data_IF_482559765643
#
_entry.id   IF_482559765643
#
_cell.length_a   1.000
_cell.length_b   1.000
_cell.length_c   1.000
_cell.angle_alpha   90.00
_cell.angle_beta   90.00
_cell.angle_gamma   90.00
#
_symmetry.space_group_name_H-M   'P 1'
#
loop_
_entity.id
_entity.type
_entity.pdbx_description
1 polymer ?
#
# COMPACT_ATOMS: atom_id res chain seq x y z
N UNK A 1 7.97 -55.24 24.70
CA UNK A 1 8.13 -54.77 23.30
C UNK A 1 7.37 -53.57 23.47
N UNK A 2 7.97 -52.71 23.69
CA UNK A 2 7.38 -50.81 23.79
C UNK A 2 7.53 -50.19 22.13
N UNK A 3 5.99 -50.62 21.70
CA UNK A 3 5.54 -50.15 20.31
C UNK A 3 5.56 -48.59 20.52
N UNK A 4 6.95 -48.35 20.38
CA UNK A 4 7.01 -46.95 19.79
C UNK A 4 5.77 -46.22 18.26
N UNK A 5 5.35 -45.77 18.72
CA UNK A 5 4.32 -44.92 17.72
C UNK A 5 4.83 -44.37 17.47
N UNK A 6 5.47 -44.39 16.20
CA UNK A 6 6.12 -43.00 15.36
C UNK A 6 5.30 -42.02 15.00
N UNK A 7 4.45 -41.74 15.62
CA UNK A 7 3.67 -40.71 14.92
C UNK A 7 4.09 -39.68 13.91
N UNK A 8 3.49 -40.58 12.91
CA UNK A 8 3.87 -39.29 11.66
C UNK A 8 3.20 -38.40 11.57
N UNK A 9 4.01 -36.85 11.90
CA UNK A 9 3.35 -36.15 12.48
C UNK A 9 3.22 -35.49 10.45
N UNK A 10 1.70 -34.68 10.61
CA UNK A 10 1.27 -34.93 9.27
C UNK A 10 2.36 -33.35 8.68
N UNK A 11 2.25 -33.20 7.56
CA UNK A 11 3.19 -32.18 6.90
C UNK A 11 2.62 -30.97 6.95
N UNK A 12 2.10 -30.29 8.05
CA UNK A 12 1.02 -28.49 8.00
C UNK A 12 2.20 -27.52 7.58
N UNK A 13 3.49 -27.30 7.35
CA UNK A 13 4.25 -26.91 6.92
C UNK A 13 3.97 -26.09 5.95
N UNK A 14 3.87 -26.43 4.52
CA UNK A 14 2.97 -26.06 3.29
C UNK A 14 2.29 -24.72 3.76
N UNK A 15 0.94 -24.57 4.48
CA UNK A 15 -0.22 -24.02 4.79
C UNK A 15 1.12 -22.90 5.95
N UNK A 16 1.45 -23.32 6.68
CA UNK A 16 2.15 -22.42 7.44
C UNK A 16 3.59 -21.11 6.55
N UNK A 17 3.91 -21.62 5.47
CA UNK A 17 5.20 -21.11 4.52
C UNK A 17 3.53 -20.20 3.94
N UNK A 18 3.16 -20.43 3.70
CA UNK A 18 1.62 -19.83 2.95
C UNK A 18 1.45 -18.01 4.06
N UNK A 19 1.45 -18.58 4.93
CA UNK A 19 0.24 -17.51 5.94
C UNK A 19 1.73 -16.81 6.72
N UNK A 20 3.39 -17.33 6.85
CA UNK A 20 4.11 -16.50 7.30
C UNK A 20 4.39 -14.95 6.20
N UNK A 21 4.22 -15.01 5.16
CA UNK A 21 4.90 -13.36 4.98
C UNK A 21 3.85 -12.80 5.00
N UNK A 22 2.84 -12.97 5.01
CA UNK A 22 1.41 -11.39 5.59
C UNK A 22 1.69 -11.23 6.69
N UNK A 23 1.65 -12.01 7.72
CA UNK A 23 2.28 -11.98 9.26
C UNK A 23 3.39 -11.36 9.53
N UNK A 24 4.40 -11.81 8.77
CA UNK A 24 5.45 -11.30 8.67
C UNK A 24 5.87 -9.74 8.29
N UNK A 25 4.97 -9.34 7.34
CA UNK A 25 4.66 -7.87 6.71
C UNK A 25 3.55 -6.84 7.97
N UNK A 26 3.06 -7.91 8.17
CA UNK A 26 2.01 -7.09 9.01
C UNK A 26 3.04 -6.33 10.60
N UNK A 27 3.33 -7.95 11.38
CA UNK A 27 4.51 -7.25 12.29
C UNK A 27 5.48 -6.16 12.18
N UNK A 28 6.13 -5.89 11.00
CA UNK A 28 6.93 -5.12 10.52
C UNK A 28 6.45 -3.45 10.35
N UNK A 29 4.86 -3.71 9.99
CA UNK A 29 4.26 -2.40 9.63
C UNK A 29 3.03 -2.47 10.59
N UNK A 30 2.98 -3.00 11.95
CA UNK A 30 1.96 -2.31 12.74
C UNK A 30 1.80 -1.15 12.88
N UNK A 31 2.13 -0.41 12.91
CA UNK A 31 2.60 1.24 12.70
C UNK A 31 1.35 2.20 12.00
N UNK A 32 1.22 1.37 10.51
CA UNK A 32 0.38 1.53 9.21
C UNK A 32 -0.40 0.70 8.77
N UNK A 33 -0.70 -1.08 9.29
CA UNK A 33 -1.68 -1.65 8.64
C UNK A 33 -2.31 -2.02 9.75
N UNK A 34 -3.61 -2.47 9.33
CA UNK A 34 -4.34 -3.06 10.56
C UNK A 34 -4.32 -4.98 10.25
N UNK A 35 -4.50 -5.65 11.28
CA UNK A 35 -5.19 -7.08 11.29
C UNK A 35 -5.72 -7.59 10.10
N UNK A 36 -6.83 -6.33 10.39
CA UNK A 36 -8.06 -6.89 8.78
C UNK A 36 -7.61 -7.32 7.67
N UNK A 37 -6.01 -6.07 7.16
CA UNK A 37 -5.85 -6.35 6.17
C UNK A 37 -4.59 -7.58 5.41
N UNK A 38 -4.33 -8.64 6.01
CA UNK A 38 -3.92 -9.91 6.27
C UNK A 38 -4.53 -10.79 5.72
N UNK A 39 -6.07 -10.86 6.29
CA UNK A 39 -6.80 -11.91 6.16
C UNK A 39 -6.71 -12.42 4.50
N UNK A 40 -7.32 -11.33 3.85
CA UNK A 40 -7.51 -11.79 2.21
C UNK A 40 -6.03 -12.09 1.83
N UNK A 41 -5.24 -11.87 2.18
CA UNK A 41 -3.67 -12.26 1.55
C UNK A 41 -3.60 -13.53 1.59
N UNK A 42 -3.61 -13.83 3.06
CA UNK A 42 -3.89 -15.20 3.36
C UNK A 42 -4.42 -16.05 3.36
N UNK A 43 -5.98 -16.10 2.94
CA UNK A 43 -6.80 -16.96 2.49
C UNK A 43 -6.26 -17.56 0.83
N UNK A 44 -5.76 -15.99 0.05
CA UNK A 44 -5.32 -16.13 -1.01
C UNK A 44 -4.24 -17.24 -1.15
N UNK A 45 -3.18 -16.77 -1.17
CA UNK A 45 -1.73 -17.37 -0.46
C UNK A 45 -2.38 -19.13 -0.18
N UNK A 46 -3.10 -19.15 0.90
CA UNK A 46 -2.75 -20.64 1.42
C UNK A 46 -4.03 -21.59 0.23
N UNK A 47 -5.03 -20.83 -0.01
CA UNK A 47 -5.77 -21.49 -1.44
C UNK A 47 -4.48 -21.69 -2.39
N UNK A 48 -4.16 -20.81 -2.89
CA UNK A 48 -2.67 -21.42 -3.44
C UNK A 48 -1.55 -22.34 -3.56
N UNK A 49 -1.17 -22.41 -2.21
CA UNK A 49 -0.58 -23.61 -1.51
C UNK A 49 -1.12 -25.09 -1.65
N UNK A 50 -2.71 -25.07 -1.04
CA UNK A 50 -3.44 -26.14 -1.13
C UNK A 50 -3.71 -26.80 -2.49
N UNK A 51 -4.10 -26.13 -3.58
CA UNK A 51 -3.89 -26.11 -5.32
C UNK A 51 -2.43 -26.41 -5.39
N UNK A 52 -1.61 -26.06 -5.04
CA UNK A 52 -0.16 -26.41 -5.57
C UNK A 52 0.10 -27.90 -4.48
N UNK A 53 -0.15 -28.14 -3.76
CA UNK A 53 0.49 -29.34 -2.91
C UNK A 53 -0.69 -30.31 -3.41
N UNK A 54 -1.89 -30.32 -3.88
CA UNK A 54 -2.86 -31.52 -3.93
C UNK A 54 -2.74 -31.49 -5.53
N UNK A 55 -2.25 -30.80 -6.41
CA UNK A 55 -1.89 -30.94 -7.89
C UNK A 55 -0.73 -31.70 -7.83
N UNK A 56 0.64 -31.23 -6.79
CA UNK A 56 1.68 -32.36 -6.74
C UNK A 56 1.40 -33.88 -6.20
N UNK A 57 0.39 -33.76 -5.23
CA UNK A 57 -0.08 -35.42 -4.48
C UNK A 57 -0.44 -35.79 -5.19
N UNK A 58 -1.25 -35.56 -6.37
CA UNK A 58 -1.79 -36.32 -7.56
C UNK A 58 -1.09 -36.79 -8.14
N UNK A 59 -0.02 -36.40 -8.82
CA UNK A 59 0.85 -36.73 -9.72
C UNK A 59 1.87 -37.33 -8.94
N UNK A 60 2.30 -37.40 -7.49
CA UNK A 60 3.83 -37.84 -7.02
C UNK A 60 2.84 -39.14 -5.86
N UNK A 61 1.76 -38.75 -5.61
CA UNK A 61 1.34 -39.79 -4.32
C UNK A 61 1.55 -39.77 -3.05
N UNK A 62 2.64 -38.78 -2.75
CA UNK A 62 3.19 -38.80 -1.31
C UNK A 62 3.01 -37.78 -0.66
N UNK A 63 2.33 -37.45 0.26
CA UNK A 63 1.85 -36.22 0.66
C UNK A 63 3.13 -35.74 1.36
N UNK A 64 4.34 -36.47 1.72
CA UNK A 64 5.12 -35.96 2.78
C UNK A 64 6.46 -34.92 2.05
N UNK A 65 6.55 -35.88 0.65
CA UNK A 65 7.25 -35.76 -0.26
C UNK A 65 7.06 -34.15 -1.25
N UNK A 66 5.56 -34.30 -1.23
CA UNK A 66 4.77 -33.20 -2.03
C UNK A 66 4.72 -31.90 -1.11
N UNK A 67 4.28 -32.34 0.11
CA UNK A 67 4.29 -31.63 1.07
C UNK A 67 5.49 -30.04 1.07
N UNK A 68 7.16 -31.19 1.39
CA UNK A 68 8.02 -30.61 1.00
C UNK A 68 8.38 -29.50 -0.30
N UNK A 69 7.78 -29.93 -1.04
CA UNK A 69 8.26 -29.37 -2.56
C UNK A 69 7.55 -28.00 -2.59
N UNK A 70 6.35 -28.04 -1.71
CA UNK A 70 5.39 -26.96 -1.86
C UNK A 70 6.02 -26.14 -0.66
N UNK A 71 6.63 -26.07 -0.04
CA UNK A 71 6.96 -25.60 1.19
C UNK A 71 8.12 -24.82 0.67
N UNK A 72 9.39 -25.87 -0.22
CA UNK A 72 10.31 -25.09 -0.84
C UNK A 72 9.84 -23.92 -2.37
N UNK A 73 8.83 -24.61 -2.83
CA UNK A 73 8.17 -23.31 -3.40
C UNK A 73 7.98 -22.46 -2.78
N UNK A 74 6.95 -22.39 -1.62
CA UNK A 74 6.47 -20.74 -0.79
C UNK A 74 8.06 -20.68 -0.50
N UNK A 75 8.69 -21.00 0.27
CA UNK A 75 9.97 -20.14 0.60
C UNK A 75 10.78 -19.75 -0.79
N UNK A 76 11.13 -20.46 -1.68
CA UNK A 76 12.07 -20.06 -2.60
C UNK A 76 11.08 -18.57 -3.20
N UNK A 77 9.97 -18.90 -3.55
CA UNK A 77 8.90 -17.64 -4.03
C UNK A 77 8.71 -15.97 -3.41
N UNK A 78 8.96 -16.51 -2.07
CA UNK A 78 8.63 -15.30 -0.82
C UNK A 78 10.19 -15.01 -0.42
N UNK A 79 11.36 -15.65 -0.68
CA UNK A 79 12.45 -14.79 -0.29
C UNK A 79 13.09 -14.44 -1.49
N UNK A 80 12.56 -14.36 -2.91
CA UNK A 80 13.35 -13.98 -3.61
C UNK A 80 13.41 -12.30 -3.65
N UNK A 81 12.25 -11.58 -3.38
CA UNK A 81 12.80 -9.91 -3.50
C UNK A 81 13.58 -9.48 -2.47
N UNK A 82 13.45 -10.40 -1.50
CA UNK A 82 14.75 -9.88 -0.23
C UNK A 82 15.64 -10.29 -0.75
N UNK A 83 15.74 -11.37 -1.40
CA UNK A 83 17.34 -11.84 -1.89
C UNK A 83 17.57 -10.78 -3.24
N UNK A 84 17.04 -10.45 -3.78
CA UNK A 84 17.18 -9.84 -4.84
C UNK A 84 17.40 -8.14 -4.43
N UNK A 85 16.71 -7.66 -3.78
CA UNK A 85 17.17 -5.91 -2.77
C UNK A 85 18.68 -6.02 -2.46
N UNK A 86 19.12 -7.33 -1.62
CA UNK A 86 20.33 -7.24 -1.37
C UNK A 86 21.45 -7.38 -2.26
N UNK A 87 20.94 -8.35 -3.18
CA UNK A 87 22.39 -8.26 -4.40
C UNK A 87 22.31 -7.23 -5.16
N UNK A 88 21.10 -6.87 -5.56
CA UNK A 88 21.00 -5.58 -6.68
C UNK A 88 21.59 -4.14 -5.88
N UNK A 89 21.24 -3.76 -4.55
CA UNK A 89 20.97 -2.75 -4.06
C UNK A 89 22.88 -2.66 -3.72
N UNK A 90 23.72 -3.88 -3.94
CA UNK A 90 25.19 -3.99 -3.46
C UNK A 90 25.65 -3.90 -4.34
N UNK A 91 25.31 -4.91 -5.56
CA UNK A 91 26.22 -4.70 -6.49
C UNK A 91 25.74 -3.80 -8.01
N UNK A 92 24.58 -3.39 -7.92
CA UNK A 92 24.35 -2.93 -9.38
C UNK A 92 23.73 -1.21 -8.80
N UNK A 93 24.09 -0.31 -9.18
CA UNK A 93 23.45 0.87 -9.30
C UNK A 93 22.12 1.37 -10.11
N UNK A 94 21.29 0.00 -10.49
CA UNK A 94 20.61 0.75 -11.83
C UNK A 94 20.14 -1.49 -12.04
N UNK A 95 19.09 -1.36 -11.78
CA UNK A 95 18.48 -2.95 -12.05
C UNK A 95 17.31 -2.73 -13.20
N UNK A 96 17.84 -3.72 -14.37
CA UNK A 96 16.83 -4.19 -15.22
C UNK A 96 15.87 -5.86 -15.05
N UNK A 97 15.07 -6.04 -16.43
CA UNK A 97 14.63 -6.82 -16.00
C UNK A 97 15.84 -8.02 -16.20
N UNK A 98 16.76 -7.84 -16.68
CA UNK A 98 17.70 -9.04 -17.03
C UNK A 98 18.53 -9.47 -16.14
N UNK A 99 18.94 -8.70 -15.05
CA UNK A 99 19.40 -9.12 -13.74
C UNK A 99 18.27 -10.19 -13.06
N UNK A 100 17.29 -9.65 -13.05
CA UNK A 100 16.05 -10.72 -12.67
C UNK A 100 15.89 -12.27 -13.21
N UNK A 101 15.88 -12.01 -14.62
CA UNK A 101 16.06 -13.05 -15.41
C UNK A 101 17.05 -14.33 -14.92
N UNK A 102 18.29 -14.02 -15.03
CA UNK A 102 19.46 -14.44 -14.03
C UNK A 102 18.94 -15.08 -12.87
N UNK A 103 18.49 -14.24 -11.70
CA UNK A 103 18.71 -14.81 -10.61
C UNK A 103 17.33 -15.44 -10.57
N UNK A 104 16.37 -15.60 -11.60
CA UNK A 104 15.12 -16.35 -11.25
C UNK A 104 15.70 -17.63 -12.18
N UNK A 105 16.33 -17.56 -13.02
CA UNK A 105 17.34 -18.70 -13.29
C UNK A 105 17.51 -19.87 -12.18
N UNK A 106 18.34 -18.95 -11.55
CA UNK A 106 19.12 -19.38 -10.37
C UNK A 106 18.01 -20.47 -9.56
N UNK A 107 17.00 -19.54 -8.73
CA UNK A 107 16.08 -19.90 -7.94
C UNK A 107 15.17 -21.24 -8.54
N UNK A 108 14.56 -21.21 -9.78
CA UNK A 108 13.96 -22.26 -10.59
C UNK A 108 15.08 -23.63 -11.02
N UNK A 109 16.22 -23.66 -10.88
CA UNK A 109 17.37 -24.08 -11.25
C UNK A 109 17.31 -25.04 -9.51
N UNK A 110 17.46 -24.02 -8.59
CA UNK A 110 17.56 -24.61 -7.31
C UNK A 110 15.95 -25.35 -7.02
N UNK A 111 14.96 -25.21 -7.30
CA UNK A 111 13.86 -25.55 -6.91
C UNK A 111 13.61 -26.88 -7.73
N UNK A 112 14.28 -27.09 -9.12
CA UNK A 112 13.99 -28.39 -9.94
C UNK A 112 15.02 -29.34 -9.38
N UNK A 113 16.46 -29.28 -8.98
CA UNK A 113 17.32 -30.14 -8.29
C UNK A 113 17.07 -30.54 -6.89
N UNK A 114 16.40 -29.63 -6.34
CA UNK A 114 15.94 -29.96 -4.76
C UNK A 114 14.54 -31.11 -5.06
N UNK A 115 14.51 -30.44 -5.95
CA UNK A 115 12.54 -31.39 -5.94
C UNK A 115 12.64 -32.80 -6.34
N UNK A 116 13.77 -32.87 -7.65
CA UNK A 116 14.12 -33.79 -8.15
C UNK A 116 14.95 -35.26 -7.19
N UNK A 117 15.65 -34.44 -6.03
CA UNK A 117 16.61 -34.73 -5.12
C UNK A 117 15.31 -35.47 -4.12
N UNK A 118 14.08 -34.84 -3.43
CA UNK A 118 12.92 -35.10 -2.74
C UNK A 118 12.57 -36.49 -3.32
N UNK A 119 12.37 -36.50 -4.80
CA UNK A 119 11.12 -36.92 -5.55
C UNK A 119 12.39 -38.48 -5.43
N UNK A 120 12.84 -38.39 -6.13
CA UNK A 120 13.71 -39.76 -6.38
C UNK A 120 14.28 -40.27 -4.69
N UNK A 121 14.41 -39.99 -4.17
CA UNK A 121 14.56 -40.04 -2.65
C UNK A 121 13.94 -41.37 -2.32
N UNK A 122 14.70 -42.54 -2.02
CA UNK A 122 14.64 -43.40 -1.23
C UNK A 122 14.38 -44.15 0.07
N UNK A 123 14.96 -42.66 0.78
CA UNK A 123 15.04 -42.55 2.23
C UNK A 123 13.61 -42.13 2.44
N UNK A 124 13.03 -42.41 3.83
CA UNK A 124 12.29 -41.88 4.63
C UNK A 124 12.42 -40.18 5.03
N UNK A 125 11.93 -39.50 4.37
CA UNK A 125 11.97 -37.89 4.60
C UNK A 125 10.85 -37.49 6.24
N UNK A 126 10.72 -38.36 6.71
CA UNK A 126 9.81 -38.08 7.71
C UNK A 126 10.14 -37.01 8.64
N UNK A 127 11.66 -37.43 8.96
CA UNK A 127 12.11 -36.23 9.96
C UNK A 127 12.66 -35.00 9.15
N UNK A 128 12.54 -34.79 8.20
CA UNK A 128 13.09 -33.94 7.19
C UNK A 128 11.98 -32.94 7.40
N UNK A 129 10.56 -33.70 6.96
CA UNK A 129 9.30 -33.02 6.97
C UNK A 129 9.30 -32.75 8.68
N UNK A 130 9.21 -33.38 9.58
CA UNK A 130 9.45 -32.94 10.91
C UNK A 130 10.54 -32.13 11.94
N UNK A 131 11.68 -32.02 10.93
CA UNK A 131 12.22 -30.67 11.17
C UNK A 131 11.60 -29.18 10.34
N UNK A 132 11.10 -29.43 8.64
CA UNK A 132 10.64 -28.26 8.70
C UNK A 132 9.19 -27.85 9.14
N UNK A 133 8.92 -28.72 9.82
CA UNK A 133 7.83 -28.27 10.55
C UNK A 133 7.86 -27.60 11.75
N UNK A 134 8.62 -27.63 12.33
CA UNK A 134 9.64 -27.00 13.29
C UNK A 134 10.09 -25.77 13.18
N UNK A 135 10.75 -25.76 11.67
CA UNK A 135 11.33 -24.53 11.30
C UNK A 135 9.85 -23.66 10.98
N UNK A 136 9.03 -23.84 10.27
CA UNK A 136 8.02 -23.49 10.23
C UNK A 136 6.83 -22.41 10.99
N UNK A 137 6.82 -23.28 12.53
CA UNK A 137 6.40 -22.88 13.43
C UNK A 137 7.24 -21.86 14.30
N UNK A 138 8.41 -22.24 14.45
CA UNK A 138 8.95 -21.29 14.71
C UNK A 138 9.54 -20.08 13.86
N UNK A 139 9.48 -19.81 13.10
CA UNK A 139 9.21 -18.80 11.64
C UNK A 139 8.16 -17.91 12.18
N UNK A 140 7.32 -18.35 12.75
CA UNK A 140 5.60 -17.70 12.61
C UNK A 140 5.65 -17.19 14.15
N UNK A 141 6.16 -17.47 14.98
CA UNK A 141 6.74 -17.55 16.44
C UNK A 141 6.85 -16.01 16.53
N UNK A 142 7.74 -15.34 16.06
CA UNK A 142 8.90 -14.17 16.22
C UNK A 142 7.42 -13.07 16.08
N UNK A 143 6.94 -13.25 14.33
CA UNK A 143 5.90 -12.08 13.97
C UNK A 143 4.94 -12.20 15.21
N UNK A 144 4.03 -13.40 15.43
CA UNK A 144 3.18 -13.22 16.33
C UNK A 144 3.33 -12.51 18.00
N UNK A 145 4.92 -12.99 18.32
CA UNK A 145 4.79 -11.91 19.95
C UNK A 145 4.87 -10.74 19.00
N UNK A 146 5.55 -10.51 18.43
CA UNK A 146 5.65 -9.13 18.06
C UNK A 146 4.14 -8.04 18.19
N UNK A 147 3.13 -8.66 17.16
CA UNK A 147 1.36 -8.40 16.84
C UNK A 147 1.00 -8.31 18.46
N UNK A 148 0.90 -9.48 19.21
CA UNK A 148 0.89 -9.75 20.29
C UNK A 148 0.84 -8.44 21.35
N UNK A 149 2.69 -7.98 21.30
CA UNK A 149 2.88 -7.32 21.82
C UNK A 149 2.79 -5.30 21.95
N UNK A 150 2.46 -5.52 20.51
CA UNK A 150 1.23 -4.02 20.44
C UNK A 150 0.11 -3.62 20.67
N UNK A 151 -0.94 -4.77 20.64
CA UNK A 151 -1.89 -4.32 20.98
C UNK A 151 -2.48 -3.98 22.40
N UNK A 152 -1.34 -4.31 23.60
CA UNK A 152 -2.55 -4.21 24.82
C UNK A 152 -2.71 -2.95 25.74
N UNK A 153 -2.97 -1.96 25.13
CA UNK A 153 -3.13 -0.81 25.68
C UNK A 153 -3.25 0.32 24.60
N UNK A 154 -3.69 0.49 23.71
CA UNK A 154 -4.04 1.11 22.47
C UNK A 154 -5.43 1.77 22.27
N UNK A 155 -6.50 2.20 23.48
CA UNK A 155 -7.65 2.17 23.28
C UNK A 155 -8.21 3.89 22.37
N UNK A 156 -7.63 3.87 21.27
CA UNK A 156 -7.68 5.39 20.26
C UNK A 156 -8.81 5.27 20.29
N UNK A 157 -10.29 5.75 20.88
CA UNK A 157 -10.87 6.21 20.73
C UNK A 157 -10.65 7.93 20.24
N UNK A 158 -10.67 7.82 19.07
CA UNK A 158 -10.44 9.71 18.84
C UNK A 158 -11.56 10.35 19.79
N UNK A 159 -10.97 10.34 20.78
CA UNK A 159 -11.91 11.85 21.59
C UNK A 159 -12.79 12.41 20.76
N UNK A 160 -14.31 12.09 21.00
CA UNK A 160 -15.08 13.25 20.71
C UNK A 160 -15.67 14.56 21.17
N UNK A 161 -14.30 14.89 21.47
CA UNK A 161 -14.21 16.42 22.24
C UNK A 161 -14.13 17.12 20.64
N UNK A 162 -15.46 17.84 20.49
CA UNK A 162 -16.50 18.98 19.65
C UNK A 162 -16.94 17.98 18.55
N UNK A 163 -17.58 17.53 18.66
CA UNK A 163 -19.27 17.30 17.91
C UNK A 163 -19.54 18.78 17.84
N UNK A 164 -18.72 19.29 17.16
CA UNK A 164 -19.64 20.82 15.88
C UNK A 164 -21.00 20.21 16.48
N UNK A 165 -21.65 21.34 17.21
CA UNK A 165 -23.04 21.53 17.81
C UNK A 165 -23.80 21.85 16.56
N UNK A 166 -23.93 20.96 15.57
CA UNK A 166 -24.51 21.17 14.18
C UNK A 166 -25.93 21.96 14.51
N UNK A 167 -26.60 21.76 15.57
CA UNK A 167 -27.80 22.30 16.20
C UNK A 167 -27.90 24.09 15.80
N UNK A 168 -26.29 24.68 16.04
CA UNK A 168 -26.42 26.24 15.78
C UNK A 168 -26.42 26.11 14.38
N UNK A 169 -26.34 25.53 13.75
CA UNK A 169 -26.26 25.78 12.14
C UNK A 169 -27.43 25.48 10.99
N UNK A 170 -28.71 25.17 12.03
CA UNK A 170 -30.22 25.55 11.46
C UNK A 170 -30.38 27.23 10.80
N UNK A 171 -29.58 27.97 9.96
CA UNK A 171 -30.20 28.80 9.29
C UNK A 171 -30.58 27.87 7.95
N UNK A 172 -32.09 28.36 7.28
CA UNK A 172 -32.71 28.13 6.21
C UNK A 172 -31.61 28.68 4.52
N UNK A 173 -30.21 27.96 4.83
CA UNK A 173 -29.34 27.73 3.53
C UNK A 173 -30.03 27.28 2.36
N UNK A 174 -30.23 28.13 1.14
CA UNK A 174 -30.62 27.49 -0.04
C UNK A 174 -29.52 27.37 -0.09
N UNK A 175 -29.61 25.78 -0.79
CA UNK A 175 -28.67 24.78 -0.98
C UNK A 175 -28.51 25.07 -2.63
N UNK A 176 -29.92 25.47 -3.10
CA UNK A 176 -29.44 26.27 -4.58
C UNK A 176 -28.67 27.19 -5.28
N UNK A 177 -27.99 28.06 -4.01
CA UNK A 177 -26.81 28.94 -4.11
C UNK A 177 -25.80 28.94 -3.67
N UNK A 178 -25.24 27.57 -3.16
CA UNK A 178 -23.91 27.16 -2.54
C UNK A 178 -23.17 27.00 -3.26
N UNK A 179 -22.01 27.52 -4.21
CA UNK A 179 -21.08 27.03 -4.53
C UNK A 179 -20.35 25.24 -4.52
N UNK A 180 -20.10 24.63 -5.84
CA UNK A 180 -18.81 23.42 -5.58
C UNK A 180 -18.00 23.70 -5.04
N UNK A 181 -17.14 22.91 -4.07
CA UNK A 181 -15.81 23.31 -3.35
C UNK A 181 -14.92 22.05 -3.78
N UNK A 182 -13.81 22.40 -4.32
CA UNK A 182 -12.68 21.06 -4.43
C UNK A 182 -11.97 21.37 -3.98
N UNK A 183 -11.56 20.35 -3.08
CA UNK A 183 -10.10 20.57 -2.63
C UNK A 183 -8.96 19.63 -3.28
N UNK A 184 -7.94 20.16 -3.48
CA UNK A 184 -7.28 19.26 -4.67
C UNK A 184 -6.03 19.61 -4.23
N UNK A 185 -4.80 18.13 -3.92
CA UNK A 185 -3.68 18.12 -2.97
C UNK A 185 -2.92 17.36 -3.84
N UNK A 186 -2.10 17.96 -4.36
CA UNK A 186 -0.85 17.64 -5.33
C UNK A 186 -0.15 16.74 -3.90
N UNK A 187 0.28 15.22 -4.13
CA UNK A 187 1.71 14.98 -3.15
C UNK A 187 3.04 14.98 -3.62
N UNK A 188 3.57 15.76 -2.93
CA UNK A 188 4.99 16.03 -2.96
C UNK A 188 5.13 17.23 -4.20
N UNK A 189 4.23 17.93 -4.54
CA UNK A 189 4.45 19.47 -5.46
C UNK A 189 4.75 20.39 -4.50
N UNK A 190 5.90 21.17 -4.93
CA UNK A 190 6.66 22.05 -4.12
C UNK A 190 6.48 23.56 -4.84
N UNK A 191 6.56 24.73 -4.35
CA UNK A 191 6.55 25.49 -4.32
C UNK A 191 7.51 26.14 -5.79
N UNK A 192 7.36 26.98 -6.28
CA UNK A 192 8.11 27.68 -7.68
C UNK A 192 9.18 28.17 -7.09
N UNK A 193 9.70 28.26 -5.76
CA UNK A 193 11.59 28.91 -5.31
C UNK A 193 11.67 27.44 -5.43
N UNK A 194 11.22 26.55 -4.88
CA UNK A 194 11.91 25.27 -4.59
C UNK A 194 11.82 24.66 -5.66
N UNK A 195 11.15 24.38 -6.75
CA UNK A 195 11.33 23.75 -8.27
C UNK A 195 12.41 24.82 -8.69
N UNK A 196 12.69 25.85 -8.76
CA UNK A 196 13.52 26.80 -9.45
C UNK A 196 15.25 26.14 -9.27
N UNK A 197 15.20 26.27 -7.37
CA UNK A 197 16.14 26.41 -7.26
C UNK A 197 17.03 24.60 -6.86
N UNK A 198 16.48 23.94 -6.45
CA UNK A 198 16.35 22.41 -6.51
C UNK A 198 16.38 21.43 -7.86
N UNK A 199 15.36 21.74 -8.83
CA UNK A 199 15.02 21.15 -10.10
C UNK A 199 15.42 21.69 -11.26
N UNK A 200 15.88 23.35 -11.07
CA UNK A 200 16.06 24.14 -12.67
C UNK A 200 14.85 23.80 -13.02
N UNK A 201 13.63 23.95 -12.80
CA UNK A 201 12.80 24.08 -13.44
C UNK A 201 11.77 25.36 -13.29
N UNK A 202 11.35 26.04 -14.33
CA UNK A 202 10.43 27.13 -14.37
C UNK A 202 8.66 26.77 -13.95
N UNK A 203 7.81 27.30 -13.16
CA UNK A 203 6.83 26.80 -13.09
C UNK A 203 5.98 28.42 -12.80
N UNK A 204 6.63 29.17 -13.74
CA UNK A 204 6.51 30.94 -13.63
C UNK A 204 4.55 30.55 -14.67
N UNK A 205 4.89 29.79 -15.97
CA UNK A 205 3.51 29.57 -16.72
C UNK A 205 2.52 29.36 -15.85
N UNK A 206 2.27 28.26 -14.63
CA UNK A 206 1.19 27.62 -14.37
C UNK A 206 0.95 28.69 -13.13
N UNK A 207 1.82 29.26 -12.13
CA UNK A 207 1.49 30.36 -11.50
C UNK A 207 0.61 31.92 -12.23
N UNK A 208 1.34 31.80 -13.18
CA UNK A 208 0.65 32.85 -14.24
C UNK A 208 -0.62 32.93 -14.58
N UNK A 209 -0.94 31.36 -15.20
CA UNK A 209 -2.04 30.72 -15.89
C UNK A 209 -3.35 30.84 -14.67
N UNK A 210 -3.17 30.67 -12.79
CA UNK A 210 -3.69 30.41 -12.17
C UNK A 210 -4.07 32.15 -11.63
N UNK A 211 -3.11 32.95 -11.39
CA UNK A 211 -3.18 34.37 -11.48
C UNK A 211 -4.23 35.12 -12.12
N UNK A 212 -4.27 34.58 -13.36
CA UNK A 212 -5.01 34.84 -14.61
C UNK A 212 -6.57 34.74 -14.49
N UNK A 213 -6.92 33.16 -13.89
CA UNK A 213 -8.02 32.84 -13.36
C UNK A 213 -8.58 33.29 -12.54
N UNK A 214 -7.84 34.35 -11.61
CA UNK A 214 -8.19 34.86 -10.32
C UNK A 214 -7.71 34.30 -9.45
N UNK A 215 -7.39 32.97 -9.25
CA UNK A 215 -6.80 32.60 -8.02
C UNK A 215 -5.76 33.18 -7.10
N UNK A 216 -5.95 33.16 -5.37
CA UNK A 216 -5.03 33.48 -5.19
C UNK A 216 -3.88 32.82 -4.73
N UNK A 217 -2.61 33.30 -5.30
CA UNK A 217 -1.37 32.52 -5.10
C UNK A 217 -0.50 32.97 -3.97
N UNK A 218 -0.66 32.25 -3.32
CA UNK A 218 0.18 32.34 -1.88
C UNK A 218 2.01 32.30 -1.88
N UNK A 219 2.92 33.10 -2.33
CA UNK A 219 4.09 32.98 -2.63
C UNK A 219 5.14 32.14 -1.84
N UNK A 220 4.76 32.59 0.05
CA UNK A 220 5.49 31.98 0.95
C UNK A 220 3.99 31.25 1.93
N UNK A 221 3.46 30.43 1.57
CA UNK A 221 3.28 29.20 2.40
C UNK A 221 3.71 27.94 2.78
N UNK A 222 3.86 27.49 3.96
CA UNK A 222 3.92 26.29 4.49
C UNK A 222 3.17 25.07 4.65
N UNK A 223 3.36 23.91 4.72
CA UNK A 223 2.97 22.61 4.88
C UNK A 223 2.71 22.63 6.45
N UNK A 224 1.66 22.34 7.73
CA UNK A 224 1.69 22.49 8.47
C UNK A 224 2.54 21.53 9.44
N UNK A 225 2.96 20.35 8.59
CA UNK A 225 3.69 19.30 8.90
C UNK A 225 4.68 18.71 7.20
N UNK A 226 5.36 18.08 7.67
CA UNK A 226 6.94 17.44 6.87
C UNK A 226 6.05 16.61 6.30
N UNK A 227 4.85 15.89 6.47
CA UNK A 227 4.68 13.88 6.29
C UNK A 227 3.22 14.20 5.86
N UNK A 228 2.98 13.28 4.68
CA UNK A 228 1.68 13.86 4.29
C UNK A 228 0.39 13.32 5.10
N UNK A 229 0.55 12.22 5.62
CA UNK A 229 -0.60 11.80 7.20
C UNK A 229 -0.74 13.21 7.87
N UNK A 230 0.28 13.85 8.60
CA UNK A 230 0.27 14.76 9.59
C UNK A 230 -0.16 15.94 9.05
N UNK A 231 -0.04 16.53 8.01
CA UNK A 231 -0.41 17.40 6.66
C UNK A 231 -1.95 17.18 6.56
N UNK A 232 -2.12 16.07 5.80
CA UNK A 232 -3.56 15.58 5.54
C UNK A 232 -4.35 15.82 6.73
N UNK A 233 -4.24 15.07 8.21
CA UNK A 233 -5.33 15.22 8.97
C UNK A 233 -5.48 16.33 9.92
N UNK A 234 -4.02 17.19 9.71
CA UNK A 234 -4.56 18.34 10.20
C UNK A 234 -5.20 19.67 9.15
N UNK A 235 -4.92 19.52 8.23
CA UNK A 235 -5.69 20.28 7.18
C UNK A 235 -6.96 19.63 7.12
N UNK A 236 -7.33 18.37 7.37
CA UNK A 236 -9.18 18.05 6.85
C UNK A 236 -9.38 18.03 8.25
N UNK A 237 -8.87 18.61 9.29
CA UNK A 237 -9.93 18.56 10.65
C UNK A 237 -9.39 20.36 10.63
N UNK A 238 -8.68 21.10 9.86
CA UNK A 238 -8.84 22.34 10.31
C UNK A 238 -8.24 22.60 12.04
N UNK A 239 -7.11 21.92 12.40
CA UNK A 239 -6.45 22.36 13.28
C UNK A 239 -4.85 21.69 13.61
N UNK A 240 -4.02 22.03 14.64
CA UNK A 240 -2.98 21.34 15.01
C UNK A 240 -2.68 20.17 15.82
N UNK A 241 -2.23 19.23 15.07
CA UNK A 241 -2.34 17.89 15.57
C UNK A 241 -0.90 17.75 17.00
N UNK A 242 -0.25 18.38 16.73
CA UNK A 242 0.39 18.66 18.21
C UNK A 242 0.23 17.47 19.57
N UNK A 243 -0.91 17.41 19.44
CA UNK A 243 -1.81 16.56 21.34
C UNK A 243 -1.64 15.26 20.73
N UNK A 244 -1.71 14.99 19.54
CA UNK A 244 -1.48 13.67 18.90
C UNK A 244 -0.40 13.01 19.85
N UNK A 245 1.15 13.59 20.06
CA UNK A 245 2.04 12.72 21.09
C UNK A 245 1.85 12.91 22.00
N UNK A 246 0.99 13.39 22.93
CA UNK A 246 0.56 12.65 24.16
C UNK A 246 -0.34 11.96 24.35
N UNK A 247 -0.74 11.19 22.93
CA UNK A 247 -2.09 9.92 23.07
C UNK A 247 -0.99 8.89 22.69
N UNK A 248 0.01 9.00 21.57
CA UNK A 248 0.51 8.20 20.95
C UNK A 248 2.05 7.92 21.73
N UNK A 249 2.71 8.86 21.83
CA UNK A 249 4.10 9.28 22.75
C UNK A 249 4.93 9.70 21.65
N UNK A 250 5.82 10.65 22.27
CA UNK A 250 6.52 11.48 21.05
C UNK A 250 7.65 10.86 19.86
N UNK A 251 7.82 9.34 20.88
CA UNK A 251 8.89 8.31 20.19
C UNK A 251 8.27 7.13 19.08
N UNK A 252 6.70 7.14 18.85
CA UNK A 252 5.70 6.43 18.71
C UNK A 252 5.62 6.67 16.88
N UNK A 253 5.80 5.78 16.60
CA UNK A 253 5.58 5.36 14.70
C UNK A 253 4.12 4.83 14.24
N UNK A 254 3.10 5.28 15.36
CA UNK A 254 1.71 4.79 15.07
C UNK A 254 1.43 5.71 14.70
N UNK A 255 0.69 5.59 12.99
CA UNK A 255 -0.11 6.44 12.52
C UNK A 255 -1.29 6.16 12.31
N UNK A 256 -2.20 5.35 13.24
CA UNK A 256 -3.42 4.97 13.31
C UNK A 256 -4.64 5.99 13.77
N UNK A 257 -4.10 6.31 14.70
CA UNK A 257 -4.98 8.24 15.02
C UNK A 257 -4.68 9.05 13.79
N UNK A 258 -3.93 8.80 13.56
CA UNK A 258 -3.91 10.38 12.30
C UNK A 258 -4.34 9.59 11.05
N UNK A 259 -4.34 8.26 10.61
CA UNK A 259 -5.45 8.12 9.76
C UNK A 259 -6.99 8.37 9.77
N UNK A 260 -6.99 7.29 11.68
CA UNK A 260 -8.30 7.86 11.61
C UNK A 260 -9.14 9.39 11.81
N UNK A 261 -8.04 10.17 11.79
CA UNK A 261 -8.58 11.74 11.76
C UNK A 261 -8.77 11.85 10.13
N UNK A 262 -7.71 11.53 9.13
CA UNK A 262 -8.35 11.79 7.66
C UNK A 262 -9.60 11.03 7.26
N UNK A 263 -10.00 9.60 7.59
CA UNK A 263 -11.44 8.94 7.33
C UNK A 263 -12.16 9.55 8.04
N UNK A 264 -12.30 10.18 9.39
CA UNK A 264 -13.62 10.75 10.17
C UNK A 264 -13.30 11.92 10.23
N UNK A 265 -12.82 13.11 9.03
CA UNK A 265 -12.52 14.67 8.96
C UNK A 265 -13.67 15.20 9.45
N UNK A 266 -13.50 16.36 9.50
CA UNK A 266 -14.15 17.70 10.35
C UNK A 266 -14.64 18.46 8.94
N UNK A 267 -13.61 18.35 7.84
CA UNK A 267 -14.35 19.33 6.55
C UNK A 267 -15.45 18.69 5.99
N UNK A 268 -15.26 17.20 5.90
CA UNK A 268 -16.52 16.67 5.18
C UNK A 268 -18.05 16.49 6.40
N UNK A 269 -17.47 16.25 7.58
CA UNK A 269 -18.66 16.42 8.18
C UNK A 269 -19.16 17.85 8.48
N UNK A 270 -18.44 19.02 8.49
CA UNK A 270 -19.02 20.29 8.07
C UNK A 270 -19.53 20.27 6.38
N UNK A 271 -19.14 20.40 5.23
CA UNK A 271 -20.02 20.10 4.52
C UNK A 271 -20.92 19.63 4.42
N UNK A 272 -21.54 18.08 4.85
CA UNK A 272 -22.12 17.93 4.94
C UNK A 272 -23.51 18.34 5.97
N UNK A 273 -23.04 18.81 6.90
CA UNK A 273 -23.82 19.65 7.52
C UNK A 273 -25.01 20.58 7.01
N UNK A 274 -23.98 20.88 5.85
CA UNK A 274 -24.92 22.11 5.33
C UNK A 274 -25.27 21.89 4.00
N UNK A 275 -25.48 20.45 3.84
CA UNK A 275 -26.31 19.88 2.45
C UNK A 275 -25.14 19.34 0.87
N UNK A 276 -24.07 19.19 1.67
CA UNK A 276 -23.34 19.04 0.43
C UNK A 276 -23.27 17.57 0.44
N UNK A 277 -23.11 17.12 -1.09
CA UNK A 277 -22.40 15.52 -0.98
C UNK A 277 -21.25 16.22 -1.23
N UNK A 278 -20.70 14.92 -0.38
CA UNK A 278 -19.29 14.26 0.10
C UNK A 278 -18.84 13.39 -0.77
N UNK A 279 -17.80 14.17 -1.95
CA UNK A 279 -17.12 13.33 -2.39
C UNK A 279 -15.44 13.05 -2.26
N UNK A 280 -14.73 11.83 -2.51
CA UNK A 280 -13.58 11.20 -2.15
C UNK A 280 -12.84 10.68 -2.99
N UNK A 281 -11.93 10.83 -4.09
CA UNK A 281 -11.31 10.61 -4.81
C UNK A 281 -10.08 9.80 -4.30
N UNK A 282 -9.84 8.11 -4.78
CA UNK A 282 -8.97 6.98 -4.50
C UNK A 282 -7.41 8.07 -4.83
N UNK A 283 -7.23 8.03 -3.76
CA UNK A 283 -5.08 8.04 -4.18
C UNK A 283 -4.41 7.10 -4.47
N UNK A 284 -4.99 5.74 -3.74
CA UNK A 284 -4.31 4.75 -3.86
C UNK A 284 -3.22 4.82 -2.88
N UNK A 285 -3.27 5.60 -1.84
CA UNK A 285 -2.67 5.59 -0.99
C UNK A 285 -3.48 5.18 0.32
N UNK A 286 -3.50 4.35 1.23
CA UNK A 286 -3.54 3.88 2.36
C UNK A 286 -4.64 4.90 3.01
N UNK A 287 -4.25 5.91 3.50
CA UNK A 287 -5.12 6.86 4.24
C UNK A 287 -6.07 7.57 3.85
N UNK A 288 -5.65 7.78 2.22
CA UNK A 288 -7.31 8.45 1.24
C UNK A 288 -7.60 7.33 0.26
N UNK A 289 -7.61 6.42 0.29
CA UNK A 289 -8.29 5.43 -0.87
C UNK A 289 -9.20 5.49 -0.94
N UNK A 290 -10.09 4.77 0.92
CA UNK A 290 -11.36 4.94 1.24
C UNK A 290 -11.49 6.42 2.40
N UNK A 291 -12.69 7.11 2.25
CA UNK A 291 -12.59 7.86 3.47
C UNK A 291 -13.75 7.77 3.96
N UNK A 292 -14.38 7.04 5.34
CA UNK A 292 -15.94 6.56 5.67
C UNK A 292 -16.48 7.98 5.86
N UNK A 293 -16.03 9.31 6.16
CA UNK A 293 -16.70 10.11 6.01
C UNK A 293 -17.56 11.21 4.73
N UNK A 294 -17.19 10.66 3.21
CA UNK A 294 -17.53 10.74 2.22
C UNK A 294 -18.90 9.46 2.16
N UNK A 295 -19.66 10.52 1.27
CA UNK A 295 -20.63 9.88 0.62
C UNK A 295 -20.58 8.74 -0.29
N UNK A 296 -19.55 9.15 -1.56
CA UNK A 296 -18.98 8.53 -2.46
C UNK A 296 -17.46 8.36 -2.57
N UNK A 297 -16.72 7.26 -2.59
CA UNK A 297 -15.87 7.09 -2.37
C UNK A 297 -15.57 6.72 -4.14
N UNK A 298 -14.92 7.44 -5.03
CA UNK A 298 -14.55 7.28 -6.92
C UNK A 298 -12.99 6.82 -7.08
N UNK A 299 -13.22 6.38 -8.29
CA UNK A 299 -11.73 5.98 -8.49
C UNK A 299 -11.06 5.01 -7.86
N UNK A 300 -11.45 4.18 -6.97
CA UNK A 300 -10.68 3.33 -6.63
C UNK A 300 -11.45 1.84 -7.10
N UNK A 301 -10.76 1.18 -7.73
CA UNK A 301 -11.00 -0.11 -8.10
C UNK A 301 -9.85 -1.24 -7.77
N UNK A 302 -10.39 -2.53 -7.15
CA UNK A 302 -9.69 -3.46 -7.20
C UNK A 302 -8.72 -3.67 -5.85
N UNK A 303 -9.72 -2.85 -5.04
CA UNK A 303 -9.05 -2.62 -3.84
C UNK A 303 -8.40 -3.64 -2.80
N UNK A 304 -9.02 -4.74 -2.91
CA UNK A 304 -8.34 -6.14 -2.27
C UNK A 304 -6.87 -6.28 -2.72
N UNK A 305 -7.21 -6.16 -4.45
CA UNK A 305 -5.91 -7.00 -4.75
C UNK A 305 -4.60 -5.59 -4.48
N UNK A 306 -5.16 -4.53 -4.34
CA UNK A 306 -4.40 -3.18 -4.67
C UNK A 306 -3.76 -3.04 -2.60
N UNK A 307 -4.13 -3.77 -1.85
CA UNK A 307 -3.77 -3.90 -0.58
C UNK A 307 -2.35 -3.96 -0.56
N UNK A 308 -1.54 -2.57 0.37
CA UNK A 308 -0.05 -2.71 0.96
C UNK A 308 -0.19 -3.95 1.03
N UNK A 309 -0.40 -4.69 1.85
CA UNK A 309 0.01 -6.37 2.04
C UNK A 309 0.31 -6.89 0.70
N UNK A 310 -0.80 -6.93 -0.08
CA UNK A 310 -0.63 -7.82 -1.72
C UNK A 310 0.66 -6.96 -2.32
N UNK A 311 0.49 -6.02 -2.12
CA UNK A 311 2.04 -4.72 -3.35
C UNK A 311 3.19 -5.76 -2.32
N UNK A 312 3.29 -5.77 -1.36
CA UNK A 312 4.07 -6.07 -0.33
C UNK A 312 5.04 -7.18 -0.69
N UNK A 313 3.80 -8.19 -0.87
CA UNK A 313 3.90 -9.52 -0.94
C UNK A 313 4.15 -9.89 -2.60
N UNK A 314 3.90 -9.25 -3.13
CA UNK A 314 4.28 -9.18 -5.08
C UNK A 314 5.53 -8.87 -5.06
N UNK A 315 6.11 -7.68 -4.62
CA UNK A 315 7.15 -7.10 -4.61
C UNK A 315 8.60 -7.78 -4.08
N UNK A 316 7.93 -8.58 -3.04
CA UNK A 316 8.93 -9.48 -1.78
C UNK A 316 9.18 -11.13 -2.91
N UNK A 317 8.27 -10.97 -3.77
CA UNK A 317 8.22 -12.74 -4.63
C UNK A 317 9.10 -12.81 -5.64
N UNK A 318 8.89 -13.96 -6.32
CA UNK A 318 9.60 -14.24 -7.37
C UNK A 318 8.75 -13.13 -8.61
N UNK A 319 7.89 -13.29 -8.22
CA UNK A 319 6.97 -11.76 -9.17
C UNK A 319 7.20 -10.05 -9.40
N UNK A 320 8.16 -10.20 -8.54
CA UNK A 320 9.09 -8.80 -8.45
C UNK A 320 9.03 -7.93 -9.87
N UNK A 321 9.73 -9.41 -10.81
CA UNK A 321 10.48 -8.51 -12.07
C UNK A 321 8.72 -7.97 -12.90
N UNK A 322 7.75 -8.30 -12.68
CA UNK A 322 6.85 -7.82 -13.36
C UNK A 322 5.88 -7.10 -12.15
N UNK A 323 6.16 -6.71 -11.21
CA UNK A 323 5.22 -6.15 -10.26
C UNK A 323 4.96 -4.79 -10.81
N UNK A 324 5.97 -4.09 -11.01
CA UNK A 324 5.35 -2.78 -11.94
C UNK A 324 4.06 -2.75 -12.70
N UNK A 325 4.66 -3.61 -13.87
CA UNK A 325 3.26 -3.81 -14.88
C UNK A 325 2.06 -4.53 -14.42
N UNK A 326 1.96 -4.86 -13.25
CA UNK A 326 0.84 -5.63 -12.51
C UNK A 326 0.07 -4.73 -11.92
N UNK A 327 0.53 -3.53 -11.25
CA UNK A 327 -0.18 -2.12 -11.05
C UNK A 327 -0.20 -0.73 -11.48
N UNK A 328 0.62 -1.02 -12.70
CA UNK A 328 1.27 0.35 -13.32
C UNK A 328 -0.19 0.86 -14.12
N UNK A 329 -1.31 0.04 -14.57
CA UNK A 329 -2.84 0.24 -15.05
C UNK A 329 -3.47 0.65 -14.59
N UNK A 330 -3.29 0.14 -12.94
CA UNK A 330 -4.18 0.48 -11.86
C UNK A 330 -3.93 2.07 -11.25
N UNK A 331 -2.70 2.62 -11.18
CA UNK A 331 -2.23 3.75 -10.73
C UNK A 331 -3.04 4.76 -11.94
N UNK A 332 -2.31 4.58 -13.35
CA UNK A 332 -2.81 5.59 -13.93
C UNK A 332 -4.10 5.12 -14.29
N UNK A 333 -5.11 4.36 -14.39
CA UNK A 333 -6.28 4.44 -14.69
C UNK A 333 -7.23 5.41 -13.40
N UNK A 334 -6.43 5.17 -12.19
CA UNK A 334 -6.90 5.97 -11.24
C UNK A 334 -6.77 7.99 -11.47
N UNK A 335 -5.32 7.71 -11.72
CA UNK A 335 -4.88 9.27 -12.17
C UNK A 335 -5.78 9.69 -13.22
N UNK A 336 -6.12 9.19 -14.74
CA UNK A 336 -6.52 9.39 -15.37
C UNK A 336 -8.28 9.83 -14.78
N UNK A 337 -8.96 8.52 -14.09
CA UNK A 337 -9.91 8.79 -13.48
C UNK A 337 -10.21 10.02 -12.40
N UNK A 338 -9.21 10.62 -11.95
CA UNK A 338 -9.44 11.49 -10.68
C UNK A 338 -9.81 13.02 -11.92
N UNK A 339 -8.52 13.03 -12.41
CA UNK A 339 -8.88 14.53 -13.80
C UNK A 339 -10.45 14.36 -14.34
N UNK A 340 -10.97 13.22 -14.79
CA UNK A 340 -11.95 13.35 -15.84
C UNK A 340 -13.35 13.46 -14.43
N UNK A 341 -13.13 12.94 -13.07
CA UNK A 341 -14.25 12.94 -12.48
C UNK A 341 -14.47 14.52 -11.62
N UNK A 342 -13.14 15.24 -11.46
CA UNK A 342 -13.11 16.70 -10.88
C UNK A 342 -13.94 17.42 -12.10
N UNK A 343 -13.74 17.09 -13.24
CA UNK A 343 -14.05 17.77 -14.56
C UNK A 343 -15.55 17.42 -14.63
N UNK A 344 -16.11 16.67 -14.43
CA UNK A 344 -17.27 16.20 -14.59
C UNK A 344 -18.56 16.10 -13.49
N UNK A 345 -17.90 15.63 -12.39
CA UNK A 345 -18.95 15.68 -11.29
C UNK A 345 -20.03 16.95 -11.18
N UNK A 346 -19.76 18.07 -11.32
CA UNK A 346 -20.54 19.10 -11.05
C UNK A 346 -22.08 19.01 -12.28
N UNK A 347 -21.90 17.92 -12.76
CA UNK A 347 -23.49 17.66 -14.34
C UNK A 347 -23.73 16.74 -13.98
N UNK A 348 -22.93 16.03 -13.10
CA UNK A 348 -24.03 14.30 -12.82
C UNK A 348 -24.25 14.41 -10.91
N UNK A 349 -24.33 15.36 -10.41
CA UNK A 349 -24.57 15.95 -8.83
C UNK A 349 -25.56 17.08 -8.73
N UNK A 350 -26.85 17.23 -8.56
CA UNK A 350 -27.95 18.14 -8.53
C UNK A 350 -27.32 19.29 -7.28
N UNK A 351 -27.22 18.61 -6.24
CA UNK A 351 -26.58 19.36 -4.88
C UNK A 351 -25.14 20.05 -4.93
N UNK A 352 -25.04 20.65 -3.93
CA UNK A 352 -23.76 21.03 -4.13
C UNK A 352 -22.70 20.05 -3.71
N UNK A 353 -21.31 20.12 -4.55
CA UNK A 353 -20.38 18.76 -3.39
C UNK A 353 -19.60 19.60 -3.18
N UNK A 354 -18.53 18.61 -2.29
CA UNK A 354 -17.63 18.84 -1.45
C UNK A 354 -16.67 17.60 -2.14
N UNK A 355 -15.94 17.98 -3.04
CA UNK A 355 -14.38 17.06 -3.38
C UNK A 355 -13.41 16.78 -2.80
N UNK A 356 -12.86 16.07 -2.30
CA UNK A 356 -11.24 15.62 -1.63
C UNK A 356 -10.22 14.97 -2.56
N UNK A 357 -9.38 15.60 -3.10
CA UNK A 357 -8.75 14.99 -4.26
C UNK A 357 -7.46 14.80 -3.54
N UNK A 358 -6.69 13.77 -3.03
CA UNK A 358 -5.79 13.62 -2.87
C UNK A 358 -4.94 12.86 -4.28
N UNK A 359 -4.20 13.48 -4.99
CA UNK A 359 -3.46 13.07 -6.34
C UNK A 359 -1.71 12.98 -5.56
N UNK A 360 -1.80 11.54 -6.40
CA UNK A 360 0.24 11.30 -6.23
C UNK A 360 0.65 11.69 -7.12
N UNK A 361 0.51 12.70 -7.88
CA UNK A 361 1.47 13.86 -8.37
C UNK A 361 2.00 14.91 -8.26
N UNK A 362 3.17 15.08 -8.44
CA UNK A 362 4.69 14.76 -8.99
C UNK A 362 5.10 13.65 -8.21
N UNK A 363 4.42 12.97 -6.83
CA UNK A 363 5.01 11.53 -6.47
C UNK A 363 5.92 10.54 -7.42
N UNK A 364 6.34 9.63 -7.41
CA UNK A 364 6.79 8.61 -8.00
C UNK A 364 5.66 7.21 -7.73
N UNK A 365 5.82 6.39 -8.85
CA UNK A 365 6.67 5.97 -9.89
C UNK A 365 6.43 7.33 -10.94
N UNK A 366 7.02 7.50 -11.71
CA UNK A 366 7.26 8.63 -12.79
C UNK A 366 6.80 7.88 -14.24
N UNK A 367 5.21 8.31 -14.88
CA UNK A 367 5.06 7.76 -15.75
C UNK A 367 4.24 8.39 -16.66
N UNK A 368 4.67 9.52 -16.36
CA UNK A 368 3.80 10.66 -17.12
C UNK A 368 5.26 11.49 -17.74
N UNK A 369 5.53 11.85 -19.38
CA UNK A 369 6.27 12.46 -20.12
C UNK A 369 5.67 14.15 -19.63
N UNK A 370 6.62 14.99 -20.27
CA UNK A 370 6.55 16.70 -19.95
C UNK A 370 5.45 16.99 -20.80
N UNK A 371 4.74 16.26 -22.10
CA UNK A 371 3.41 16.58 -22.68
C UNK A 371 2.21 15.58 -22.46
N UNK A 372 2.60 14.69 -20.72
CA UNK A 372 1.11 14.39 -20.35
C UNK A 372 1.11 13.09 -21.14
N UNK A 373 2.26 12.60 -22.55
CA UNK A 373 2.36 10.84 -22.74
C UNK A 373 2.93 10.56 -22.07
N UNK A 374 2.46 9.21 -22.09
CA UNK A 374 2.65 7.94 -20.95
C UNK A 374 4.30 7.15 -21.47
N UNK A 375 4.51 7.24 -20.12
CA UNK A 375 6.12 6.32 -20.14
C UNK A 375 6.04 4.91 -19.47
N UNK A 376 6.22 4.18 -19.64
CA UNK A 376 6.40 3.12 -18.83
C UNK A 376 7.88 3.01 -18.43
N UNK A 377 8.51 3.05 -17.11
CA UNK A 377 9.72 2.79 -16.69
C UNK A 377 10.07 1.25 -17.37
N UNK A 378 11.24 2.12 -17.73
CA UNK A 378 12.04 0.32 -18.19
C UNK A 378 12.64 -0.26 -16.67
N UNK A 379 12.62 0.83 -15.36
CA UNK A 379 13.44 0.21 -14.59
C UNK A 379 12.14 -0.43 -13.59
N UNK A 380 12.45 -1.80 -13.21
CA UNK A 380 11.39 -2.79 -12.34
C UNK A 380 11.20 -1.82 -10.68
N UNK A 381 11.30 -0.53 -10.87
CA UNK A 381 11.44 -0.11 -9.00
C UNK A 381 10.42 1.29 -9.44
N UNK A 382 9.06 1.40 -8.21
CA UNK A 382 8.35 2.60 -8.07
C UNK A 382 9.02 2.97 -7.13
N UNK A 383 10.41 2.95 -6.98
CA UNK A 383 11.25 3.72 -5.46
C UNK A 383 11.45 5.57 -6.36
N UNK A 384 10.95 6.63 -5.64
CA UNK A 384 10.49 7.53 -5.58
C UNK A 384 11.73 8.66 -5.58
N UNK A 385 11.75 9.98 -6.23
CA UNK A 385 12.13 11.46 -5.86
C UNK A 385 13.80 11.24 -5.94
N UNK A 386 14.47 10.54 -4.69
CA UNK A 386 16.04 10.91 -4.87
C UNK A 386 17.28 10.80 -5.90
N UNK A 387 16.27 9.79 -7.34
CA UNK A 387 17.04 9.48 -8.14
C UNK A 387 16.64 9.59 -9.29
N UNK A 388 15.58 10.89 -9.71
CA UNK A 388 15.27 10.99 -10.95
C UNK A 388 14.60 12.17 -10.92
N UNK A 389 15.28 13.60 -10.82
CA UNK A 389 14.59 14.62 -10.91
C UNK A 389 13.73 15.27 -12.22
N UNK A 390 14.51 14.48 -13.11
CA UNK A 390 14.10 14.68 -14.56
C UNK A 390 12.50 14.20 -14.62
N UNK A 391 12.26 13.01 -14.22
CA UNK A 391 10.65 12.19 -14.30
C UNK A 391 9.87 12.85 -13.04
N UNK A 392 10.18 13.80 -11.91
CA UNK A 392 9.79 14.08 -11.43
C UNK A 392 9.01 15.56 -11.74
N UNK A 393 10.15 16.38 -12.92
CA UNK A 393 9.69 17.57 -13.51
C UNK A 393 9.07 17.25 -14.44
N UNK A 394 9.25 16.07 -15.58
CA UNK A 394 7.98 15.41 -16.12
C UNK A 394 6.61 15.45 -16.18
N UNK A 395 6.62 15.07 -15.02
CA UNK A 395 5.07 14.87 -14.45
C UNK A 395 4.54 16.44 -13.91
N UNK A 396 4.91 17.30 -13.80
CA UNK A 396 4.46 18.63 -13.35
C UNK A 396 3.70 19.47 -15.35
#
# INVERSE_FOLDING_TARGET
MKQKFKRTLFPFHPLLFAIFPAVSILSGNLHILSPADIIFPIFLFVVLAVCLWLGLFFVFRDIIKTGLITSLSLFLFFSYGHISSIIYDTFFQETTFKEHLILLTIFFGLLILISLYIIKSKHSLHNASSIINIVAISSLLVPIVIIGSYFPEQDFSVREENIIDTNYLENNINTAQLPDIYLIVLDSYTNEKILNDLFNFDNSDFVSFLSSKKFFVADNSFSHYHTSFLSIASMLNMEYINNLTNDVGENSKNRYLAYKMIDQNTAMKIAKSKGYVTVNIDSGWEATRHISAADLNLCGKNQFLNSQTIVMMIRNSMLNPIYVKIFESDYRERISCTFSSISSLHQEIEQPIFVFAHIFLPHGPYYWGPNGEYYVPEQATLEGFKKDKEGFTDQL
#
